data_IF_468315752466
#
_entry.id   IF_468315752466
#
_cell.length_a   1.000
_cell.length_b   1.000
_cell.length_c   1.000
_cell.angle_alpha   90.00
_cell.angle_beta   90.00
_cell.angle_gamma   90.00
#
_symmetry.space_group_name_H-M   'P 1'
#
loop_
_entity.id
_entity.type
_entity.pdbx_description
1 polymer ?
#
# COMPACT_ATOMS: atom_id res chain seq x y z
N UNK A 1 8.18 2.91 -16.56
CA UNK A 1 6.82 3.46 -15.99
C UNK A 1 6.72 2.98 -14.55
N UNK A 2 7.29 1.54 -14.67
CA UNK A 2 6.84 0.98 -12.98
C UNK A 2 7.26 1.68 -12.09
N UNK A 3 8.20 2.49 -12.25
CA UNK A 3 9.22 3.05 -11.24
C UNK A 3 8.40 4.02 -10.79
N UNK A 4 8.03 5.29 -11.93
CA UNK A 4 6.96 5.98 -11.77
C UNK A 4 5.69 6.02 -11.04
N UNK A 5 4.78 4.57 -11.24
CA UNK A 5 3.98 4.25 -10.24
C UNK A 5 3.92 4.03 -8.98
N UNK A 6 5.27 3.25 -8.54
CA UNK A 6 5.45 3.16 -7.52
C UNK A 6 5.77 3.88 -6.50
N UNK A 7 6.73 5.05 -6.84
CA UNK A 7 7.59 6.26 -6.53
C UNK A 7 6.13 7.06 -6.20
N UNK A 8 4.73 7.10 -6.82
CA UNK A 8 3.82 7.61 -6.72
C UNK A 8 3.33 7.09 -5.38
N UNK A 9 2.72 5.81 -5.53
CA UNK A 9 2.29 5.05 -4.20
C UNK A 9 2.99 5.40 -2.95
N UNK A 10 4.52 5.73 -2.91
CA UNK A 10 5.29 5.76 -1.49
C UNK A 10 4.77 6.90 -1.44
N UNK A 11 4.95 8.46 -2.85
CA UNK A 11 4.37 9.39 -2.25
C UNK A 11 3.10 9.68 -1.34
N UNK A 12 2.08 8.64 -1.64
CA UNK A 12 0.94 8.76 -1.25
C UNK A 12 0.68 8.12 -0.15
N UNK A 13 1.11 6.96 0.58
CA UNK A 13 1.69 7.03 1.79
C UNK A 13 2.31 7.83 2.60
N UNK A 14 3.36 8.65 2.45
CA UNK A 14 3.95 10.12 3.05
C UNK A 14 2.43 10.65 2.95
N UNK A 15 2.00 11.21 1.98
CA UNK A 15 0.68 12.32 2.02
C UNK A 15 -0.24 11.49 3.11
N UNK A 16 -0.65 10.30 3.27
CA UNK A 16 -1.38 10.06 4.14
C UNK A 16 -1.18 9.88 5.37
N UNK A 17 0.01 10.00 5.64
CA UNK A 17 0.43 10.00 7.22
C UNK A 17 0.45 11.12 7.88
N UNK A 18 1.20 12.18 6.71
CA UNK A 18 0.62 13.35 6.81
C UNK A 18 -0.28 14.02 7.38
N UNK A 19 -1.46 13.91 6.65
CA UNK A 19 -2.96 13.69 7.05
C UNK A 19 -3.45 13.22 8.10
N UNK A 20 -3.16 11.90 8.47
CA UNK A 20 -3.56 11.63 9.80
C UNK A 20 -2.48 11.90 11.04
N UNK A 21 -1.38 12.40 10.71
CA UNK A 21 -0.75 13.58 12.05
C UNK A 21 0.29 12.87 12.25
N UNK A 22 1.05 12.01 11.32
CA UNK A 22 1.91 10.97 11.69
C UNK A 22 3.65 12.35 10.89
N UNK A 23 4.29 12.48 12.35
CA UNK A 23 5.51 13.26 11.67
C UNK A 23 6.52 12.05 11.81
N UNK A 24 6.64 12.34 10.16
CA UNK A 24 7.55 11.03 9.87
C UNK A 24 7.96 12.11 8.31
N UNK A 25 9.15 11.86 7.82
CA UNK A 25 10.14 12.42 6.74
C UNK A 25 9.35 11.45 5.64
N UNK A 26 9.62 12.21 4.39
CA UNK A 26 9.25 11.46 2.98
C UNK A 26 10.09 10.40 2.96
N UNK A 27 11.45 10.54 2.94
CA UNK A 27 11.94 9.59 2.63
C UNK A 27 11.65 8.05 3.38
N UNK A 28 11.81 8.15 4.53
CA UNK A 28 11.16 7.42 5.63
C UNK A 28 10.11 6.52 5.16
N UNK A 29 9.23 7.23 4.45
CA UNK A 29 7.64 7.07 4.38
C UNK A 29 8.29 6.11 2.83
N UNK A 30 8.44 6.57 2.05
CA UNK A 30 9.02 5.74 0.74
C UNK A 30 9.71 4.64 0.88
N UNK A 31 10.72 4.56 1.96
CA UNK A 31 11.58 3.72 2.50
C UNK A 31 10.59 1.82 2.91
N UNK A 32 9.77 2.75 3.91
CA UNK A 32 8.97 1.87 4.33
C UNK A 32 7.90 1.17 3.39
N UNK A 33 7.28 2.08 2.68
CA UNK A 33 6.66 1.47 1.17
C UNK A 33 7.54 0.65 0.48
N UNK A 34 8.49 0.91 -0.01
CA UNK A 34 9.34 -0.14 -0.94
C UNK A 34 9.68 -1.81 0.31
N UNK A 35 10.17 -1.71 1.22
CA UNK A 35 10.36 -2.59 2.23
C UNK A 35 9.31 -3.51 2.40
N UNK A 36 7.88 -2.88 2.60
CA UNK A 36 6.63 -3.81 2.58
C UNK A 36 6.10 -4.35 1.29
N UNK A 37 6.51 -3.63 0.62
CA UNK A 37 6.00 -3.79 -0.52
C UNK A 37 7.03 -5.66 -1.51
N UNK A 38 8.50 -5.31 -0.53
CA UNK A 38 8.86 -6.42 -0.78
C UNK A 38 9.19 -7.62 -0.60
N UNK A 39 8.62 -7.60 1.46
CA UNK A 39 8.38 -8.09 2.13
C UNK A 39 6.82 -8.70 1.66
N UNK A 40 6.01 -8.00 0.79
CA UNK A 40 5.00 -8.96 0.43
C UNK A 40 4.97 -9.93 -0.52
N UNK A 41 6.12 -9.12 -1.64
CA UNK A 41 6.49 -10.13 -2.84
C UNK A 41 7.33 -11.54 -2.31
N UNK A 42 7.58 -10.87 -0.63
CA UNK A 42 8.17 -12.46 -0.56
C UNK A 42 7.81 -13.56 -0.15
N UNK A 43 6.65 -12.91 0.33
CA UNK A 43 5.28 -13.94 1.15
C UNK A 43 4.89 -14.90 -0.15
N UNK A 44 4.75 -14.68 -1.15
CA UNK A 44 4.41 -15.57 -2.22
C UNK A 44 2.84 -15.55 -1.85
N UNK A 45 2.00 -14.96 -1.33
CA UNK A 45 0.94 -14.75 -1.22
C UNK A 45 0.18 -13.71 -2.32
N UNK A 46 -1.26 -14.38 -2.70
CA UNK A 46 -1.87 -13.60 -3.95
C UNK A 46 -1.85 -12.03 -3.29
N UNK A 47 -1.55 -11.13 -4.03
CA UNK A 47 -0.98 -9.50 -4.10
C UNK A 47 -0.43 -8.78 -2.88
N UNK A 48 0.62 -10.18 -2.46
CA UNK A 48 0.89 -10.04 -1.14
C UNK A 48 0.55 -9.42 0.60
N UNK A 49 -0.92 -10.24 0.34
CA UNK A 49 -1.32 -9.80 1.31
C UNK A 49 -1.28 -10.42 2.64
N UNK A 50 -1.02 -9.99 3.60
CA UNK A 50 -0.30 -10.58 4.97
C UNK A 50 0.53 -10.21 5.44
N UNK A 51 2.01 -10.34 4.45
CA UNK A 51 3.30 -9.93 4.07
C UNK A 51 3.58 -8.72 4.14
N UNK A 52 2.80 -7.93 3.54
CA UNK A 52 2.82 -6.49 3.04
C UNK A 52 2.80 -5.95 4.22
N UNK A 53 0.89 -5.85 4.64
CA UNK A 53 0.30 -5.66 5.75
C UNK A 53 1.04 -5.74 6.81
N UNK A 54 1.82 -6.70 7.47
CA UNK A 54 2.36 -7.00 8.88
C UNK A 54 3.65 -6.21 8.81
N UNK A 55 4.47 -6.26 7.32
CA UNK A 55 5.72 -4.97 7.31
C UNK A 55 5.21 -3.93 7.66
N UNK A 56 4.34 -3.53 6.89
CA UNK A 56 4.07 -2.21 6.73
C UNK A 56 3.81 -1.35 8.35
N UNK A 57 2.52 -1.78 9.04
CA UNK A 57 2.25 -1.73 10.27
C UNK A 57 3.90 -1.84 10.94
N UNK A 58 4.26 -3.38 11.18
CA UNK A 58 5.69 -3.03 12.13
C UNK A 58 6.81 -2.06 11.64
N UNK A 59 7.06 -1.87 10.80
CA UNK A 59 7.96 -0.51 10.27
C UNK A 59 7.00 0.97 10.44
N UNK A 60 5.90 0.91 10.86
CA UNK A 60 5.24 2.33 10.83
C UNK A 60 5.23 2.29 12.51
N UNK A 61 5.06 1.32 13.13
CA UNK A 61 4.72 0.94 14.58
C UNK A 61 6.42 1.66 15.24
N UNK A 62 7.46 0.97 14.39
CA UNK A 62 8.89 1.23 14.89
C UNK A 62 9.37 2.15 14.72
N UNK A 63 8.88 3.08 13.18
CA UNK A 63 9.13 4.84 13.28
C UNK A 63 8.04 5.44 14.00
N UNK A 64 7.13 5.07 15.01
CA UNK A 64 6.70 5.87 15.97
C UNK A 64 5.46 6.43 15.77
N UNK A 65 4.96 5.54 15.29
CA UNK A 65 3.20 5.72 15.00
C UNK A 65 2.63 5.18 15.62
N UNK A 66 1.53 5.41 16.30
CA UNK A 66 0.53 5.22 17.22
C UNK A 66 0.17 3.81 16.21
N UNK A 67 -0.03 2.44 16.81
CA UNK A 67 -0.32 1.18 16.32
C UNK A 67 -1.99 0.98 15.40
N UNK A 68 -3.44 1.73 16.04
CA UNK A 68 -4.40 1.97 15.41
C UNK A 68 -4.19 2.68 14.41
N UNK A 69 -2.82 3.88 14.28
CA UNK A 69 -3.43 5.12 12.43
C UNK A 69 -1.69 3.79 12.02
N UNK A 70 -0.91 3.34 12.62
CA UNK A 70 -0.56 2.32 11.36
C UNK A 70 -1.53 1.48 10.67
N UNK A 71 -2.13 0.35 11.49
CA UNK A 71 -2.87 -0.02 10.77
C UNK A 71 -3.88 0.68 9.86
N UNK A 72 -4.94 1.75 10.56
CA UNK A 72 -5.20 2.21 9.41
C UNK A 72 -4.85 2.95 8.12
N UNK A 73 -2.98 3.56 8.26
CA UNK A 73 -2.55 3.60 7.07
C UNK A 73 -2.64 2.77 5.98
N UNK A 74 -2.05 1.73 6.77
CA UNK A 74 -1.72 0.27 5.78
C UNK A 74 -3.27 0.24 5.14
N UNK A 75 -4.05 -0.31 5.63
CA UNK A 75 -5.61 -0.88 5.11
C UNK A 75 -5.93 0.50 3.62
N UNK A 76 -5.80 1.45 4.50
CA UNK A 76 -6.23 3.12 3.26
C UNK A 76 -5.26 2.95 2.32
N UNK A 77 -4.31 2.58 2.35
CA UNK A 77 -2.85 2.57 1.53
C UNK A 77 -3.43 1.23 0.29
N UNK A 78 -3.59 0.36 0.85
CA UNK A 78 -3.67 -1.23 0.17
C UNK A 78 -5.14 -0.98 -0.72
N UNK A 79 -6.17 -0.32 0.04
CA UNK A 79 -7.46 -0.51 -0.68
C UNK A 79 -7.23 0.43 -1.92
N UNK A 80 -6.40 2.07 -1.76
CA UNK A 80 -6.34 2.86 -3.44
C UNK A 80 -5.84 2.12 -3.67
N UNK A 81 -4.69 1.32 -3.51
CA UNK A 81 -3.69 0.60 -4.82
C UNK A 81 -4.02 -0.70 -5.13
N UNK A 82 -3.97 -1.71 -4.17
CA UNK A 82 -4.47 -2.81 -4.83
C UNK A 82 -5.54 -3.33 -5.25
N UNK A 83 -7.05 -2.77 -4.16
CA UNK A 83 -8.45 -3.18 -4.19
C UNK A 83 -9.03 -2.51 -5.09
N UNK A 84 -8.59 -1.19 -5.36
CA UNK A 84 -8.96 -0.38 -6.55
C UNK A 84 -8.59 -0.87 -8.39
N UNK A 85 -7.43 -1.35 -8.33
CA UNK A 85 -6.60 -1.89 -9.47
C UNK A 85 -7.69 -3.53 -9.82
N UNK A 86 -7.97 -4.10 -8.81
CA UNK A 86 -8.92 -5.33 -8.66
C UNK A 86 -10.31 -4.70 -9.07
N UNK A 87 -10.91 -4.25 -8.98
CA UNK A 87 -12.35 -3.91 -8.92
C UNK A 87 -12.49 -3.46 -10.39
N UNK A 88 -11.30 -2.52 -11.06
CA UNK A 88 -11.12 -2.57 -12.41
C UNK A 88 -10.89 -3.61 -13.65
N UNK A 89 -10.34 -4.53 -13.12
CA UNK A 89 -9.78 -5.78 -14.01
C UNK A 89 -11.63 -6.63 -13.55
N UNK A 90 -12.03 -6.71 -12.73
CA UNK A 90 -13.23 -7.53 -12.61
C UNK A 90 -14.10 -6.52 -13.35
N UNK A 91 -14.13 -5.10 -13.31
CA UNK A 91 -15.55 -4.13 -14.35
C UNK A 91 -14.65 -4.88 -15.64
N UNK A 92 -13.75 -4.65 -16.47
CA UNK A 92 -13.24 -4.96 -17.58
C UNK A 92 -13.42 -6.42 -17.92
N UNK A 93 -13.43 -7.81 -17.27
CA UNK A 93 -13.85 -8.84 -17.45
C UNK A 93 -15.24 -9.22 -17.94
N UNK A 94 -16.27 -8.54 -16.40
CA UNK A 94 -17.42 -8.37 -16.67
C UNK A 94 -17.89 -7.48 -18.09
N UNK A 95 -17.06 -6.25 -18.29
CA UNK A 95 -17.74 -5.70 -19.85
C UNK A 95 -17.49 -6.29 -20.54
N UNK A 96 -16.23 -6.91 -20.91
CA UNK A 96 -16.00 -8.13 -22.05
C UNK A 96 -17.12 -9.09 -22.19
N UNK A 97 -17.19 -9.96 -20.77
CA UNK A 97 -18.24 -11.35 -20.81
C UNK A 97 -19.78 -10.87 -21.71
N UNK A 98 -19.71 -9.63 -21.34
CA UNK A 98 -21.20 -8.92 -22.12
C UNK A 98 -20.90 -8.97 -23.53
N UNK A 99 -20.33 -8.92 -23.92
CA UNK A 99 -19.96 -8.29 -25.45
C UNK A 99 -19.82 -9.92 -26.39
N UNK A 100 -19.29 -11.01 -25.75
CA UNK A 100 -19.58 -12.20 -26.24
C UNK A 100 -20.45 -12.96 -25.90
#
# INVERSE_FOLDING_TARGET
>A
MGLLAWAAEAWGLYLLLTWLGVEIGSLQAMGIYAVSTLAGALSFLPGGLGGAEAAMVALLAAGGAAFGVAVLATVICRLVTLWFAVVLGIGAVLVLRRRD
#
